data_IF_767783344490
#
_entry.id   IF_767783344490
#
_cell.length_a   1.000
_cell.length_b   1.000
_cell.length_c   1.000
_cell.angle_alpha   90.00
_cell.angle_beta   90.00
_cell.angle_gamma   90.00
#
_symmetry.space_group_name_H-M   'P 1'
#
loop_
_entity.id
_entity.type
_entity.pdbx_description
1 polymer ?
#
# COMPACT_ATOMS: atom_id res chain seq x y z
N UNK A 1 -53.68 26.12 31.14
CA UNK A 1 -52.90 26.75 30.79
C UNK A 1 -51.99 26.08 30.63
N UNK A 2 -51.19 26.76 29.37
CA UNK A 2 -50.56 25.89 28.17
C UNK A 2 -49.11 25.92 28.44
N UNK A 3 -48.68 24.73 28.97
CA UNK A 3 -47.19 24.57 28.99
C UNK A 3 -46.42 24.41 27.69
N UNK A 4 -45.56 25.50 27.35
CA UNK A 4 -44.93 25.33 26.37
C UNK A 4 -43.76 24.97 26.33
N UNK A 5 -43.62 23.53 25.96
CA UNK A 5 -41.87 22.89 26.05
C UNK A 5 -41.45 24.08 24.86
N UNK A 6 -40.27 23.84 25.67
CA UNK A 6 -38.91 24.62 24.64
C UNK A 6 -38.41 23.19 24.21
N UNK A 7 -38.74 22.94 23.11
CA UNK A 7 -38.00 22.10 22.00
C UNK A 7 -37.05 23.09 20.92
N UNK A 8 -36.00 23.33 21.51
CA UNK A 8 -35.17 24.06 20.98
C UNK A 8 -33.68 23.69 21.38
N UNK A 9 -33.12 22.44 20.47
CA UNK A 9 -32.33 21.64 20.67
C UNK A 9 -31.76 20.71 20.18
N UNK A 10 -32.69 19.56 19.42
CA UNK A 10 -32.02 18.42 18.53
C UNK A 10 -31.72 18.46 17.47
N UNK A 11 -31.82 19.70 16.74
CA UNK A 11 -31.74 20.02 15.42
C UNK A 11 -29.89 20.49 15.14
N UNK A 12 -29.46 20.88 16.31
CA UNK A 12 -28.31 21.47 16.49
C UNK A 12 -27.12 20.24 15.95
N UNK A 13 -27.25 19.43 17.77
CA UNK A 13 -26.70 18.04 17.72
C UNK A 13 -26.59 17.25 16.22
N UNK A 14 -27.52 16.61 15.84
CA UNK A 14 -27.40 15.67 14.86
C UNK A 14 -27.04 16.04 13.60
N UNK A 15 -27.29 17.89 12.99
CA UNK A 15 -26.42 17.93 11.89
C UNK A 15 -24.86 18.25 12.34
N UNK A 16 -24.26 18.03 13.30
CA UNK A 16 -23.14 17.90 13.35
C UNK A 16 -21.76 16.54 13.62
N UNK A 17 -23.20 16.07 13.65
CA UNK A 17 -22.73 13.97 14.39
C UNK A 17 -23.03 13.71 12.73
N UNK A 18 -23.65 14.17 11.92
CA UNK A 18 -23.92 14.14 10.35
C UNK A 18 -22.86 14.12 9.66
N UNK A 19 -22.33 15.75 10.00
CA UNK A 19 -21.13 16.28 8.99
C UNK A 19 -19.85 15.41 9.71
N UNK A 20 -19.99 15.12 11.63
CA UNK A 20 -18.43 14.75 11.48
C UNK A 20 -18.50 13.40 11.14
N UNK A 21 -19.30 12.49 11.21
CA UNK A 21 -19.39 10.83 10.19
C UNK A 21 -19.05 11.58 8.65
N UNK A 22 -19.82 12.34 7.86
CA UNK A 22 -19.25 12.46 6.59
C UNK A 22 -18.09 12.74 6.53
N UNK A 23 -17.32 13.45 7.06
CA UNK A 23 -15.51 14.12 6.94
C UNK A 23 -15.18 12.98 7.40
N UNK A 24 -15.24 11.91 8.51
CA UNK A 24 -14.39 10.96 8.80
C UNK A 24 -14.69 10.06 7.68
N UNK A 25 -15.33 9.84 6.82
CA UNK A 25 -15.50 9.22 5.57
C UNK A 25 -13.96 9.63 4.46
N UNK A 26 -14.77 10.95 4.27
CA UNK A 26 -14.06 11.30 3.54
C UNK A 26 -12.91 11.41 3.81
N UNK A 27 -12.04 11.45 4.81
CA UNK A 27 -10.43 11.68 5.15
C UNK A 27 -10.43 10.35 5.81
N UNK A 28 -10.94 9.40 5.73
CA UNK A 28 -10.41 7.68 5.43
C UNK A 28 -9.82 7.23 3.52
N UNK A 29 -10.88 7.98 2.93
CA UNK A 29 -10.86 7.48 1.74
C UNK A 29 -9.44 8.39 1.24
N UNK A 30 -9.20 9.52 1.52
CA UNK A 30 -8.32 10.08 0.99
C UNK A 30 -6.88 9.76 1.40
N UNK A 31 -6.77 9.56 2.89
CA UNK A 31 -5.72 8.76 3.37
C UNK A 31 -5.09 7.77 3.09
N UNK A 32 -6.25 6.75 2.24
CA UNK A 32 -6.40 5.36 1.76
C UNK A 32 -5.98 5.97 0.67
N UNK A 33 -5.78 6.86 -0.01
CA UNK A 33 -5.57 6.93 -1.67
C UNK A 33 -4.19 7.94 -1.72
N UNK A 34 -4.22 8.71 -0.66
CA UNK A 34 -2.49 9.68 -0.49
C UNK A 34 -1.52 8.47 0.48
N UNK A 35 -1.61 7.34 0.79
CA UNK A 35 -1.11 6.50 1.42
C UNK A 35 -0.40 5.71 0.58
N UNK A 36 -1.27 5.34 -0.63
CA UNK A 36 -1.41 4.42 -1.86
C UNK A 36 0.35 4.74 -2.48
N UNK A 37 0.05 6.07 -2.72
CA UNK A 37 1.31 6.37 -3.08
C UNK A 37 3.12 6.68 -2.62
N UNK A 38 3.23 6.93 -1.37
CA UNK A 38 3.92 6.83 -0.84
C UNK A 38 4.85 5.10 -0.63
N UNK A 39 3.42 4.21 -0.44
CA UNK A 39 3.43 2.93 -1.05
C UNK A 39 4.45 2.59 -1.93
N UNK A 40 3.49 2.90 -3.28
CA UNK A 40 3.96 2.40 -4.56
C UNK A 40 5.55 3.13 -4.96
N UNK A 41 5.70 4.49 -4.43
CA UNK A 41 7.07 4.14 -3.74
C UNK A 41 8.10 4.13 -3.21
N UNK A 42 7.91 3.41 -2.31
CA UNK A 42 9.13 2.86 -1.11
C UNK A 42 8.94 1.40 -2.48
N UNK A 43 8.35 0.56 -2.71
CA UNK A 43 8.10 -0.16 -3.24
C UNK A 43 9.28 -0.68 -4.72
N UNK A 44 8.81 0.43 -5.40
CA UNK A 44 9.52 1.32 -6.19
C UNK A 44 11.23 1.56 -6.40
N UNK A 45 11.41 2.21 -5.00
CA UNK A 45 12.93 2.64 -4.84
C UNK A 45 13.76 0.88 -4.18
N UNK A 46 12.85 -0.23 -3.71
CA UNK A 46 13.55 -1.02 -3.29
C UNK A 46 14.32 -1.63 -4.62
N UNK A 47 13.58 -2.19 -5.45
CA UNK A 47 13.37 -2.74 -6.83
C UNK A 47 15.01 -1.83 -7.52
N UNK A 48 14.47 -0.30 -7.44
CA UNK A 48 15.61 0.53 -8.29
C UNK A 48 17.27 0.33 -7.07
N UNK A 49 16.68 0.12 -6.49
CA UNK A 49 18.52 -0.20 -5.30
C UNK A 49 18.83 -2.13 -5.72
N UNK A 50 18.12 -2.26 -5.73
CA UNK A 50 18.52 -3.97 -6.45
C UNK A 50 18.84 -3.53 -8.27
N UNK A 51 17.97 -2.97 -8.91
CA UNK A 51 18.45 -2.55 -9.96
C UNK A 51 20.10 -1.38 -10.25
N UNK A 52 20.48 -0.78 -9.69
CA UNK A 52 21.61 -0.31 -9.27
C UNK A 52 22.50 -1.36 -8.77
N UNK A 53 22.72 -2.33 -7.73
CA UNK A 53 23.19 -3.03 -7.67
C UNK A 53 24.23 -3.91 -8.93
N UNK A 54 25.50 -4.49 -9.03
CA UNK A 54 26.03 -4.52 -9.57
C UNK A 54 25.78 -6.16 -9.80
N UNK A 55 26.29 -6.62 -11.28
CA UNK A 55 25.45 -8.06 -11.82
C UNK A 55 26.40 -8.96 -10.43
N UNK A 56 27.69 -8.74 -10.11
CA UNK A 56 28.26 -9.73 -9.13
C UNK A 56 27.54 -9.57 -7.69
N UNK A 57 27.15 -8.69 -7.38
CA UNK A 57 26.37 -8.78 -5.91
C UNK A 57 24.74 -9.40 -6.13
N UNK A 58 24.09 -9.11 -7.60
CA UNK A 58 22.53 -9.58 -7.69
C UNK A 58 23.01 -11.09 -7.61
N UNK A 59 23.98 -11.46 -8.41
CA UNK A 59 24.42 -12.64 -8.63
C UNK A 59 24.53 -13.85 -7.30
N UNK A 60 25.05 -12.88 -6.03
CA UNK A 60 25.13 -13.70 -4.84
C UNK A 60 23.90 -13.53 -4.19
N UNK A 61 22.98 -13.04 -4.29
CA UNK A 61 21.14 -13.22 -3.95
C UNK A 61 20.70 -13.71 -5.01
N UNK A 62 21.08 -14.10 -5.50
CA UNK A 62 20.48 -15.33 -6.60
C UNK A 62 19.64 -14.41 -7.53
N UNK A 63 19.66 -13.80 -7.77
CA UNK A 63 18.97 -12.32 -8.90
C UNK A 63 19.52 -11.84 -9.97
N UNK A 64 18.96 -11.73 -11.20
CA UNK A 64 19.15 -11.36 -12.49
C UNK A 64 18.96 -10.13 -12.83
N UNK A 65 19.11 -9.08 -13.51
CA UNK A 65 18.78 -8.13 -14.35
C UNK A 65 17.36 -7.96 -14.61
N UNK A 66 17.02 -9.88 -15.50
CA UNK A 66 15.76 -10.31 -16.32
C UNK A 66 14.70 -9.78 -15.01
N UNK A 67 15.17 -10.22 -13.63
CA UNK A 67 13.92 -10.91 -12.25
C UNK A 67 13.48 -9.39 -11.76
N UNK A 68 14.67 -8.52 -11.86
CA UNK A 68 13.97 -7.13 -11.62
C UNK A 68 12.95 -6.34 -12.49
N UNK A 69 13.56 -6.14 -13.88
CA UNK A 69 12.60 -5.82 -14.74
C UNK A 69 11.27 -6.72 -14.94
N UNK A 70 11.21 -7.76 -15.03
CA UNK A 70 10.00 -8.62 -14.74
C UNK A 70 9.47 -8.39 -13.14
N UNK A 71 9.84 -8.01 -12.09
CA UNK A 71 8.90 -7.90 -10.95
C UNK A 71 8.34 -6.11 -11.17
N UNK A 72 9.12 -5.61 -11.80
CA UNK A 72 8.98 -3.84 -11.89
C UNK A 72 7.53 -3.87 -13.29
N UNK A 73 6.91 -5.07 -13.47
CA UNK A 73 6.01 -5.21 -14.76
C UNK A 73 4.69 -5.65 -13.89
N UNK A 74 4.95 -5.87 -12.50
CA UNK A 74 4.52 -6.60 -10.92
C UNK A 74 3.08 -5.69 -10.69
N UNK A 75 2.22 -6.06 -10.65
CA UNK A 75 0.81 -4.64 -9.69
C UNK A 75 1.49 -5.06 -8.45
N UNK A 76 1.13 -3.59 -7.48
CA UNK A 76 1.97 -2.60 -6.27
C UNK A 76 1.54 -3.52 -5.14
N UNK A 77 0.10 -4.36 -5.39
CA UNK A 77 -0.72 -5.34 -3.97
C UNK A 77 0.14 -6.16 -4.25
N UNK A 78 0.83 -7.36 -4.69
CA UNK A 78 1.86 -7.84 -4.68
C UNK A 78 2.85 -7.12 -3.64
N UNK A 79 3.58 -8.33 -2.91
CA UNK A 79 5.12 -7.94 -2.26
C UNK A 79 5.96 -8.20 -2.62
N UNK A 80 6.28 -7.01 -3.56
CA UNK A 80 7.52 -8.07 -4.44
C UNK A 80 8.78 -8.35 -3.96
N UNK A 81 9.06 -8.46 -2.66
CA UNK A 81 10.11 -8.89 -2.21
C UNK A 81 9.78 -10.15 -1.50
N UNK A 82 8.31 -10.55 -1.61
CA UNK A 82 8.66 -12.15 -1.93
C UNK A 82 8.30 -12.50 -3.17
N UNK A 83 8.13 -11.97 -3.99
CA UNK A 83 7.62 -12.46 -5.87
C UNK A 83 9.33 -13.00 -5.59
N UNK A 84 10.73 -12.18 -5.58
CA UNK A 84 11.40 -12.55 -5.69
C UNK A 84 12.20 -13.29 -4.90
N UNK A 85 12.01 -13.47 -3.83
CA UNK A 85 12.88 -14.42 -3.00
C UNK A 85 11.80 -15.93 -3.01
N UNK A 86 10.71 -15.85 -3.45
CA UNK A 86 10.07 -17.51 -4.33
C UNK A 86 10.84 -17.58 -5.53
N UNK A 87 11.17 -17.12 -6.84
CA UNK A 87 11.82 -16.89 -7.50
C UNK A 87 13.26 -17.74 -7.60
N UNK A 88 13.79 -16.96 -6.57
CA UNK A 88 15.21 -17.95 -5.87
C UNK A 88 14.89 -18.93 -5.43
N UNK A 89 14.19 -19.60 -4.69
CA UNK A 89 13.86 -20.37 -4.17
C UNK A 89 13.53 -21.18 -4.88
N UNK A 90 12.32 -21.15 -5.78
CA UNK A 90 12.35 -22.21 -7.31
C UNK A 90 13.35 -22.77 -8.45
N UNK A 91 14.41 -21.55 -8.25
CA UNK A 91 15.40 -21.90 -8.79
C UNK A 91 16.76 -22.83 -8.12
N UNK A 92 16.83 -22.42 -7.19
CA UNK A 92 17.71 -23.63 -5.86
C UNK A 92 16.74 -24.62 -5.93
N UNK A 93 15.78 -25.32 -5.29
CA UNK A 93 14.64 -26.52 -6.01
C UNK A 93 15.45 -27.42 -7.08
N UNK A 94 15.29 -26.19 -8.09
CA UNK A 94 15.64 -26.85 -9.63
C UNK A 94 17.06 -27.57 -9.63
N UNK A 95 18.35 -26.81 -8.98
CA UNK A 95 19.09 -27.23 -9.23
C UNK A 95 19.51 -28.47 -8.18
N UNK A 96 18.59 -29.02 -7.06
CA UNK A 96 18.67 -29.83 -6.16
C UNK A 96 18.25 -31.02 -6.59
N UNK A 97 17.18 -30.72 -7.22
CA UNK A 97 16.80 -32.07 -8.04
C UNK A 97 17.35 -32.51 -9.62
#
# INVERSE_FOLDING_TARGET
MTTIEHHIGAGFGDRWQALSAWFSHICAGVTWTLLWLPRFWKARSDLAGLAAMSECERRDIGLTAYDIENALTLPVERDLTQVLARLVESRRLRRET
#
